data_IF_657832650237
#
_entry.id   IF_657832650237
#
_cell.length_a   1.000
_cell.length_b   1.000
_cell.length_c   1.000
_cell.angle_alpha   90.00
_cell.angle_beta   90.00
_cell.angle_gamma   90.00
#
_symmetry.space_group_name_H-M   'P 1'
#
loop_
_entity.id
_entity.type
_entity.pdbx_description
1 polymer ?
#
# COMPACT_ATOMS: atom_id res chain seq x y z
N UNK A 1 25.94 -5.02 -7.82
CA UNK A 1 25.33 -4.07 -8.58
C UNK A 1 25.33 -2.85 -8.12
N UNK A 2 26.01 -2.43 -8.79
CA UNK A 2 25.98 -0.73 -8.16
C UNK A 2 25.15 0.36 -9.45
N UNK A 3 24.21 -0.21 -9.82
CA UNK A 3 23.42 1.01 -10.16
C UNK A 3 22.83 2.27 -9.60
N UNK A 4 23.18 3.50 -9.55
CA UNK A 4 22.42 4.74 -9.19
C UNK A 4 21.87 5.20 -10.74
N UNK A 5 20.65 4.76 -11.28
CA UNK A 5 19.89 5.40 -12.23
C UNK A 5 19.71 6.67 -11.70
N UNK A 6 19.98 7.80 -12.23
CA UNK A 6 19.18 9.33 -12.37
C UNK A 6 17.98 9.50 -13.17
N UNK A 7 16.88 9.46 -12.77
CA UNK A 7 15.61 9.76 -13.01
C UNK A 7 15.16 10.91 -12.99
N UNK A 8 15.24 11.74 -14.37
CA UNK A 8 15.45 13.92 -14.06
C UNK A 8 14.11 13.76 -13.96
N UNK A 9 12.92 12.92 -14.31
CA UNK A 9 11.65 12.89 -13.46
C UNK A 9 11.24 13.13 -12.26
N UNK A 10 11.98 12.23 -12.05
CA UNK A 10 11.88 12.42 -10.54
C UNK A 10 12.06 13.52 -9.73
N UNK A 11 13.39 13.76 -10.25
CA UNK A 11 13.93 15.39 -9.54
C UNK A 11 13.07 16.46 -9.60
N UNK A 12 12.31 16.10 -10.90
CA UNK A 12 11.67 17.47 -11.22
C UNK A 12 9.99 17.50 -10.67
N UNK A 13 9.54 16.29 -10.24
CA UNK A 13 8.37 16.03 -9.45
C UNK A 13 8.62 15.90 -7.85
N UNK A 14 9.87 16.32 -7.49
CA UNK A 14 10.41 16.04 -6.06
C UNK A 14 9.22 17.32 -5.08
N UNK A 15 8.46 16.47 -4.08
CA UNK A 15 8.12 17.99 -3.33
C UNK A 15 9.07 18.46 -2.11
N UNK A 16 8.90 19.05 -1.82
CA UNK A 16 10.20 20.00 -1.03
C UNK A 16 9.29 19.90 0.29
N UNK A 17 9.07 19.51 1.38
CA UNK A 17 8.16 19.41 2.62
C UNK A 17 8.84 20.61 3.62
N UNK A 18 10.25 20.71 3.17
CA UNK A 18 10.52 21.35 4.42
C UNK A 18 10.94 20.81 5.59
N UNK A 19 10.91 21.43 7.09
CA UNK A 19 11.14 20.75 8.53
C UNK A 19 9.98 20.38 9.01
N UNK A 20 9.69 18.89 9.10
CA UNK A 20 8.66 17.96 9.83
C UNK A 20 8.36 18.58 10.51
N UNK A 21 7.00 19.64 11.07
CA UNK A 21 6.30 19.73 12.18
C UNK A 21 6.63 18.03 13.42
N UNK A 22 6.71 18.35 14.47
CA UNK A 22 7.10 17.67 15.48
C UNK A 22 5.59 17.00 15.80
N UNK A 23 4.41 17.69 15.74
CA UNK A 23 3.07 16.90 16.03
C UNK A 23 2.33 16.00 14.85
N UNK A 24 3.16 16.57 13.49
CA UNK A 24 2.86 15.99 12.30
C UNK A 24 2.32 14.32 12.40
N UNK A 25 3.47 13.57 13.38
CA UNK A 25 3.02 11.87 13.27
C UNK A 25 1.98 11.88 14.72
N UNK A 26 1.89 12.55 15.25
CA UNK A 26 0.78 12.64 16.30
C UNK A 26 -0.58 13.12 16.42
N UNK A 27 -1.11 14.08 15.30
CA UNK A 27 -1.89 14.34 15.23
C UNK A 27 -3.01 13.90 14.57
N UNK A 28 -2.52 12.57 13.61
CA UNK A 28 -3.57 11.54 12.72
C UNK A 28 -3.29 10.40 13.89
N UNK A 29 -4.37 9.68 13.82
CA UNK A 29 -3.79 8.56 14.85
C UNK A 29 -5.29 7.87 13.55
N UNK A 30 -5.06 7.44 12.64
CA UNK A 30 -5.88 6.66 11.32
C UNK A 30 -6.46 5.50 12.03
N UNK A 31 -5.86 4.92 13.02
CA UNK A 31 -6.57 3.46 13.62
C UNK A 31 -7.31 4.13 14.64
N UNK A 32 -7.68 5.03 15.43
CA UNK A 32 -8.62 6.01 16.20
C UNK A 32 -10.00 6.58 15.65
N UNK A 33 -8.72 7.21 14.86
CA UNK A 33 -10.42 8.36 14.29
C UNK A 33 -9.91 8.89 12.87
N UNK A 34 -10.94 9.49 12.05
CA UNK A 34 -10.43 9.87 10.57
C UNK A 34 -9.51 10.96 10.56
N UNK A 35 -8.70 10.65 10.05
CA UNK A 35 -7.57 11.97 9.14
C UNK A 35 -8.60 12.67 7.89
N UNK A 36 -7.93 14.12 7.71
CA UNK A 36 -7.85 14.75 6.71
C UNK A 36 -6.96 15.66 6.54
N UNK A 37 -6.36 15.73 5.27
CA UNK A 37 -5.07 16.16 4.63
C UNK A 37 -5.95 17.15 3.23
N UNK A 38 -4.96 18.93 3.35
CA UNK A 38 -5.28 19.12 1.97
C UNK A 38 -4.34 18.76 1.26
N UNK A 39 -4.13 18.50 0.00
CA UNK A 39 -3.35 18.30 -0.75
C UNK A 39 -2.60 19.31 -1.42
N UNK A 40 -3.70 20.16 -1.64
CA UNK A 40 -2.79 21.77 -2.60
C UNK A 40 -2.08 22.14 -1.65
N UNK A 41 -2.71 22.75 -0.52
CA UNK A 41 -2.08 23.39 0.62
C UNK A 41 -1.25 22.41 1.85
N UNK A 42 -1.06 21.38 1.69
CA UNK A 42 -0.25 20.50 2.20
C UNK A 42 0.20 19.02 1.40
N UNK A 43 1.14 19.07 1.01
CA UNK A 43 1.32 18.03 -0.09
C UNK A 43 1.84 16.68 0.78
N UNK A 44 2.44 17.03 2.28
CA UNK A 44 3.27 16.38 2.80
C UNK A 44 2.24 15.77 4.30
N UNK A 45 1.35 15.76 4.19
CA UNK A 45 0.25 15.52 5.08
C UNK A 45 0.43 15.74 6.33
N UNK A 46 1.08 17.27 6.70
CA UNK A 46 1.72 17.16 8.25
C UNK A 46 0.58 18.14 8.79
N UNK A 47 -0.55 18.43 8.62
CA UNK A 47 -1.70 19.25 9.62
C UNK A 47 -3.05 18.56 9.19
N UNK A 48 -3.46 17.64 10.11
CA UNK A 48 -4.84 16.99 10.48
C UNK A 48 -6.12 18.50 10.42
N UNK A 49 -7.09 18.09 9.62
CA UNK A 49 -7.62 19.14 9.59
C UNK A 49 -9.51 18.67 9.49
N UNK A 50 -9.35 17.58 9.91
CA UNK A 50 -10.28 16.54 10.27
C UNK A 50 -11.61 16.65 10.86
N UNK A 51 -11.13 17.45 12.59
CA UNK A 51 -11.88 18.34 13.35
C UNK A 51 -12.43 19.38 12.83
N UNK A 52 -11.56 20.38 11.85
CA UNK A 52 -12.10 21.61 11.06
C UNK A 52 -13.10 21.56 10.18
N UNK A 53 -13.28 20.48 9.59
CA UNK A 53 -14.00 20.25 7.97
C UNK A 53 -14.68 18.68 9.02
N UNK A 54 -15.79 18.59 9.70
CA UNK A 54 -16.44 17.17 9.37
C UNK A 54 -17.57 16.23 8.82
N UNK A 55 -17.89 17.97 7.82
CA UNK A 55 -18.54 17.50 6.51
C UNK A 55 -18.16 17.48 5.57
N UNK A 56 -16.77 17.76 5.61
CA UNK A 56 -15.84 16.89 3.81
C UNK A 56 -15.46 15.61 4.84
N UNK A 57 -15.57 15.16 6.27
CA UNK A 57 -14.84 13.86 6.27
C UNK A 57 -16.14 12.76 6.22
N UNK A 58 -17.11 13.47 6.23
CA UNK A 58 -18.46 12.54 6.37
C UNK A 58 -18.69 12.33 4.75
N UNK A 59 -18.15 13.18 3.79
CA UNK A 59 -18.30 13.30 2.06
C UNK A 59 -17.76 12.06 1.58
N UNK A 60 -16.48 12.24 2.34
CA UNK A 60 -15.19 10.98 1.94
C UNK A 60 -15.78 9.90 1.97
N UNK A 61 -16.20 9.46 3.99
CA UNK A 61 -16.83 8.60 3.40
C UNK A 61 -17.45 7.88 3.32
N UNK A 62 -18.91 8.50 3.03
CA UNK A 62 -19.31 8.10 2.58
C UNK A 62 -19.27 7.33 0.98
N UNK A 63 -18.39 8.06 0.05
CA UNK A 63 -17.49 7.55 -0.83
C UNK A 63 -16.79 6.06 -0.54
N UNK A 64 -16.04 6.04 0.55
CA UNK A 64 -15.43 4.82 0.93
C UNK A 64 -16.47 3.65 1.06
N UNK A 65 -17.53 3.81 1.98
CA UNK A 65 -18.46 3.45 2.00
C UNK A 65 -18.97 2.87 0.69
N UNK A 66 -19.38 3.63 -0.23
CA UNK A 66 -20.24 3.33 -1.46
C UNK A 66 -18.94 2.60 -2.79
N UNK A 67 -18.04 2.64 -2.23
CA UNK A 67 -16.68 1.62 -2.97
C UNK A 67 -16.80 0.44 -2.32
N UNK A 68 -17.03 0.53 -0.98
CA UNK A 68 -16.77 -0.86 -0.07
C UNK A 68 -18.14 -1.83 -0.68
N UNK A 69 -19.50 -1.40 -0.81
CA UNK A 69 -20.50 -2.12 -0.82
C UNK A 69 -20.28 -2.67 -2.86
N UNK A 70 -19.20 -2.31 -3.64
CA UNK A 70 -18.92 -2.95 -5.00
C UNK A 70 -17.47 -3.89 -4.49
N UNK A 71 -16.98 -3.88 -3.43
CA UNK A 71 -15.42 -4.49 -3.30
C UNK A 71 -15.65 -5.75 -3.61
N UNK A 72 -14.85 -6.40 -4.47
CA UNK A 72 -14.65 -7.73 -4.59
C UNK A 72 -13.92 -8.15 -3.47
N UNK A 73 -13.58 -9.18 -2.48
CA UNK A 73 -13.18 -10.34 -1.61
C UNK A 73 -11.45 -9.83 -1.90
N UNK A 74 -10.84 -9.61 -1.08
CA UNK A 74 -9.37 -9.81 -1.02
C UNK A 74 -8.71 -11.32 -1.44
N UNK A 75 -8.10 -10.97 -2.47
CA UNK A 75 -7.91 -12.34 -3.11
C UNK A 75 -5.86 -13.12 -2.56
N UNK A 76 -5.79 -12.27 -1.28
CA UNK A 76 -4.58 -12.90 -0.49
C UNK A 76 -4.87 -14.53 -0.42
N UNK A 77 -3.99 -15.05 -1.03
CA UNK A 77 -3.67 -16.38 -0.62
C UNK A 77 -2.87 -16.72 0.29
N UNK A 78 -2.89 -18.12 1.38
CA UNK A 78 -1.59 -18.82 1.55
C UNK A 78 -0.53 -18.72 0.72
N UNK A 79 0.73 -18.41 1.13
CA UNK A 79 1.84 -19.04 0.25
C UNK A 79 1.94 -20.12 0.19
N UNK A 80 1.77 -20.17 -1.30
CA UNK A 80 2.09 -22.00 -2.01
C UNK A 80 3.49 -22.25 -1.49
N UNK A 81 3.93 -23.62 -0.97
CA UNK A 81 4.96 -23.95 -0.45
C UNK A 81 5.81 -24.20 -1.50
N UNK A 82 4.97 -25.14 -2.63
CA UNK A 82 5.60 -25.16 -4.24
C UNK A 82 6.14 -23.96 -4.70
N UNK A 83 6.08 -23.15 -4.75
CA UNK A 83 6.48 -21.83 -5.20
C UNK A 83 7.72 -21.53 -4.95
N UNK A 84 8.63 -22.53 -3.29
CA UNK A 84 9.73 -22.67 -3.20
C UNK A 84 10.80 -22.39 -4.10
N UNK A 85 11.82 -21.61 -4.57
CA UNK A 85 12.77 -21.97 -5.65
C UNK A 85 13.56 -22.75 -5.32
N UNK A 86 14.30 -23.08 -3.83
CA UNK A 86 14.52 -24.42 -3.45
C UNK A 86 14.01 -25.84 -4.03
N UNK A 87 12.42 -25.63 -4.79
CA UNK A 87 12.17 -26.65 -5.54
C UNK A 87 12.70 -26.53 -7.03
N UNK A 88 13.05 -25.66 -7.25
CA UNK A 88 12.89 -25.37 -8.70
C UNK A 88 14.49 -25.06 -9.39
N UNK A 89 15.53 -25.69 -8.89
CA UNK A 89 16.93 -25.52 -8.99
C UNK A 89 17.19 -24.41 -8.76
N UNK A 90 16.40 -23.27 -7.58
CA UNK A 90 16.75 -21.99 -7.12
C UNK A 90 16.39 -20.86 -8.02
N UNK A 91 15.85 -21.35 -8.87
CA UNK A 91 14.49 -20.08 -10.41
C UNK A 91 13.12 -19.80 -9.46
N UNK A 92 13.20 -18.57 -9.86
CA UNK A 92 11.78 -18.23 -9.52
C UNK A 92 11.10 -18.42 -11.59
N UNK A 93 10.40 -19.43 -10.87
CA UNK A 93 9.76 -20.09 -12.37
C UNK A 93 8.41 -19.71 -11.81
N UNK A 94 7.44 -20.40 -13.20
CA UNK A 94 6.21 -21.00 -13.04
C UNK A 94 6.10 -22.37 -12.24
N UNK A 95 5.47 -22.06 -11.49
CA UNK A 95 5.63 -23.64 -10.42
C UNK A 95 4.58 -24.50 -10.89
N UNK A 96 2.94 -24.16 -10.67
CA UNK A 96 1.98 -24.70 -10.49
C UNK A 96 1.66 -26.07 -11.50
N UNK A 97 2.70 -25.64 -12.89
CA UNK A 97 2.74 -26.87 -14.18
C UNK A 97 3.56 -28.10 -13.55
N UNK A 98 4.64 -28.24 -12.69
CA UNK A 98 5.55 -28.80 -12.44
C UNK A 98 5.60 -30.21 -12.12
N UNK A 99 6.23 -31.11 -12.17
CA UNK A 99 5.50 -32.44 -11.89
C UNK A 99 6.00 -32.41 -10.02
N UNK A 100 6.85 -32.30 -9.43
CA UNK A 100 6.98 -31.94 -8.44
C UNK A 100 5.90 -31.22 -7.43
N UNK A 101 5.31 -30.27 -7.96
CA UNK A 101 4.17 -29.37 -7.30
C UNK A 101 2.75 -30.37 -7.37
N UNK A 102 2.57 -31.27 -8.35
CA UNK A 102 1.87 -32.66 -8.66
C UNK A 102 1.80 -33.56 -7.64
N UNK A 103 3.07 -33.65 -7.08
CA UNK A 103 3.70 -34.40 -6.27
C UNK A 103 3.11 -34.22 -5.13
N UNK A 104 3.49 -33.15 -4.71
CA UNK A 104 3.67 -32.48 -3.19
C UNK A 104 1.83 -32.45 -2.94
N UNK A 105 1.65 -31.78 -4.08
CA UNK A 105 -0.19 -31.75 -3.92
C UNK A 105 -0.82 -33.61 -3.62
N UNK A 106 -0.86 -34.30 -4.07
CA UNK A 106 -0.89 -35.82 -4.06
C UNK A 106 -0.68 -36.29 -3.07
N UNK A 107 0.70 -35.87 -2.53
CA UNK A 107 0.47 -36.63 -0.84
C UNK A 107 0.37 -35.56 -0.28
N UNK A 108 -0.72 -34.82 0.23
CA UNK A 108 -1.48 -33.98 0.84
C UNK A 108 -2.97 -34.67 1.46
#
# INVERSE_FOLDING_TARGET
MNRKPIYKVLNEKKIDCGQKPVNASTNCKANIEHCLFNLENDPCEFNNVAHLYPNIVRQLWDKLVAYNKTALPMLNQPIDPCGNPMLHNGELTNWQDSEICKIIEYNK
#
